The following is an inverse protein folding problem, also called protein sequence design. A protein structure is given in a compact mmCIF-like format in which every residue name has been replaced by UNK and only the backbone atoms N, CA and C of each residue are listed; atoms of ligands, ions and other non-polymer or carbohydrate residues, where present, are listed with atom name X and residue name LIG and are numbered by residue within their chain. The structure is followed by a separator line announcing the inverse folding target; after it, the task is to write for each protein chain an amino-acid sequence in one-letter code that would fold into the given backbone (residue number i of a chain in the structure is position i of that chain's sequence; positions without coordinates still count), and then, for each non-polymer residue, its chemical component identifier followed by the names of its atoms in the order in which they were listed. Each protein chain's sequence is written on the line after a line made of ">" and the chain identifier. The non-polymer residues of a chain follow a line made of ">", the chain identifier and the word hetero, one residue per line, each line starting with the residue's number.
data_IF_684154380836
#
_entry.id   IF_684154380836
#
_cell.length_a   1.000
_cell.length_b   1.000
_cell.length_c   1.000
_cell.angle_alpha   90.00
_cell.angle_beta   90.00
_cell.angle_gamma   90.00
#
_symmetry.space_group_name_H-M   'P 1'
#
loop_
_entity.id
_entity.type
_entity.pdbx_description
1 polymer ?
#
# COMPACT_ATOMS: atom_id res chain seq x y z
N UNK A 1 -1.42 -9.92 34.59
CA UNK A 1 -2.01 -9.30 34.54
C UNK A 1 -2.65 -8.49 33.29
N UNK A 2 -4.13 -8.04 32.71
CA UNK A 2 -4.20 -7.56 31.95
C UNK A 2 -4.33 -5.63 32.30
N UNK A 3 -4.10 -5.22 31.18
CA UNK A 3 -3.64 -3.68 31.66
C UNK A 3 -4.74 -2.97 30.29
N UNK A 4 -5.51 -1.77 30.78
CA UNK A 4 -6.34 -1.00 29.65
C UNK A 4 -5.53 -0.30 29.17
N UNK A 5 -5.38 -0.17 27.31
CA UNK A 5 -4.55 0.67 26.99
C UNK A 5 -5.60 1.55 26.33
N UNK A 6 -4.93 2.92 26.45
CA UNK A 6 -5.79 4.16 26.49
C UNK A 6 -5.33 5.20 25.40
N UNK A 7 -4.29 4.93 24.72
CA UNK A 7 -3.77 5.64 23.34
C UNK A 7 -3.51 4.38 22.54
N UNK A 8 -2.88 4.61 21.18
CA UNK A 8 -2.76 4.11 20.29
C UNK A 8 -3.07 2.38 20.14
N UNK A 9 -4.68 2.27 20.34
CA UNK A 9 -5.37 0.82 20.68
C UNK A 9 -5.16 0.21 19.11
N UNK A 10 -5.15 0.64 18.03
CA UNK A 10 -4.69 -0.21 16.66
C UNK A 10 -3.41 -0.73 16.60
N UNK A 11 -2.63 -0.53 17.78
CA UNK A 11 -1.19 -0.99 17.69
C UNK A 11 -1.12 -2.94 17.95
N UNK A 12 -2.71 -2.99 18.96
CA UNK A 12 -3.22 -4.38 19.07
C UNK A 12 -3.42 -4.89 17.96
N UNK A 13 -3.43 -4.27 16.82
CA UNK A 13 -4.02 -4.92 15.49
C UNK A 13 -2.53 -5.13 14.72
N UNK A 14 -1.41 -5.22 14.88
CA UNK A 14 -0.26 -5.23 14.58
C UNK A 14 0.40 -6.99 15.18
N UNK A 15 1.60 -7.24 14.11
CA UNK A 15 2.17 -6.44 13.31
C UNK A 15 1.20 -6.72 11.60
N UNK A 16 1.11 -5.43 10.76
CA UNK A 16 0.55 -5.63 9.33
C UNK A 16 1.65 -5.33 8.32
N UNK A 17 1.07 -6.17 6.97
CA UNK A 17 2.21 -5.82 5.97
C UNK A 17 2.43 -4.49 5.62
N UNK A 18 3.33 -4.28 5.55
CA UNK A 18 4.01 -2.40 5.06
C UNK A 18 4.20 -2.68 3.84
N UNK A 19 3.76 -1.79 2.53
CA UNK A 19 3.81 -1.47 1.37
C UNK A 19 3.49 -0.40 0.33
N UNK A 20 3.87 -0.31 -1.06
CA UNK A 20 3.65 1.21 -1.35
C UNK A 20 2.16 1.43 -2.20
N UNK A 21 1.44 2.32 -2.04
CA UNK A 21 0.46 2.72 -2.55
C UNK A 21 1.00 3.83 -3.45
N UNK A 22 0.51 3.33 -5.12
CA UNK A 22 0.88 4.27 -5.82
C UNK A 22 -0.62 4.43 -6.09
N UNK A 23 -0.44 5.76 -6.66
CA UNK A 23 -1.74 6.41 -7.33
C UNK A 23 -1.29 7.79 -8.20
N UNK A 24 -2.18 8.03 -9.28
CA UNK A 24 -1.93 8.87 -10.54
C UNK A 24 -2.97 10.13 -10.16
N UNK A 25 -2.32 11.55 -10.54
CA UNK A 25 -3.00 12.17 -10.79
C UNK A 25 -4.23 12.32 -12.36
N UNK A 26 -4.83 13.01 -12.64
CA UNK A 26 -5.70 13.63 -13.56
C UNK A 26 -4.68 14.00 -14.97
N UNK A 27 -3.43 14.31 -14.86
CA UNK A 27 -2.35 14.96 -15.66
C UNK A 27 -1.56 13.22 -15.85
N UNK A 28 -1.61 12.39 -15.30
CA UNK A 28 -0.74 11.21 -15.38
C UNK A 28 0.10 11.04 -14.79
N UNK A 29 0.48 12.08 -13.33
CA UNK A 29 1.71 12.38 -12.61
C UNK A 29 1.72 11.50 -11.81
N UNK A 30 2.73 10.22 -11.83
CA UNK A 30 2.31 9.34 -10.32
C UNK A 30 2.67 9.73 -9.17
N UNK A 31 2.40 9.09 -8.50
CA UNK A 31 3.08 9.36 -7.18
C UNK A 31 2.49 7.67 -6.04
N UNK A 32 3.30 7.89 -5.00
CA UNK A 32 3.97 6.93 -4.18
C UNK A 32 3.54 7.23 -2.65
N UNK A 33 3.21 6.74 -2.15
CA UNK A 33 3.28 6.56 -0.52
C UNK A 33 3.30 5.09 0.31
N UNK A 34 4.18 5.05 0.98
CA UNK A 34 4.31 3.87 2.24
C UNK A 34 2.76 3.85 3.07
N UNK A 35 2.59 2.96 3.08
CA UNK A 35 0.66 1.99 3.47
C UNK A 35 0.90 1.48 4.25
N UNK A 36 0.12 0.95 5.76
CA UNK A 36 0.15 -0.38 6.24
C UNK A 36 -1.26 -0.50 6.66
N UNK A 37 -2.31 0.14 6.34
CA UNK A 37 -3.64 0.07 6.77
C UNK A 37 -4.87 -0.46 4.98
N UNK A 38 -4.38 -1.75 5.28
CA UNK A 38 -5.03 -1.92 4.27
C UNK A 38 -5.46 -3.81 4.56
N UNK A 39 -6.61 -4.27 4.21
CA UNK A 39 -7.64 -5.86 4.57
C UNK A 39 -8.17 -6.28 3.13
N UNK A 40 -8.43 -7.29 3.26
CA UNK A 40 -9.34 -8.12 1.91
C UNK A 40 -10.51 -7.81 2.76
N UNK A 41 -11.96 -7.46 2.13
CA UNK A 41 -13.10 -6.83 2.42
C UNK A 41 -13.90 -8.22 1.68
N UNK A 42 -13.66 -8.70 1.05
CA UNK A 42 -14.90 -9.90 0.06
C UNK A 42 -13.81 -10.56 -1.09
N UNK A 43 -14.28 -12.01 -1.06
CA UNK A 43 -13.50 -12.45 -2.32
C UNK A 43 -14.12 -12.67 -2.98
N UNK A 44 -15.50 -12.99 -3.15
CA UNK A 44 -16.36 -12.48 -4.67
C UNK A 44 -16.87 -11.64 -4.06
N UNK A 45 -17.46 -10.86 -4.95
CA UNK A 45 -16.51 -10.58 -5.83
C UNK A 45 -15.21 -9.86 -5.28
N UNK A 46 -13.87 -9.83 -5.80
CA UNK A 46 -12.49 -9.73 -4.81
C UNK A 46 -12.86 -8.06 -4.60
N UNK A 47 -12.83 -7.53 -3.62
CA UNK A 47 -12.62 -6.17 -2.54
C UNK A 47 -11.44 -5.78 -1.93
N UNK A 48 -10.37 -4.90 -1.52
CA UNK A 48 -9.71 -5.09 -0.42
C UNK A 48 -10.21 -3.06 -0.33
N UNK A 49 -9.71 -2.94 0.46
CA UNK A 49 -9.97 -1.40 1.67
C UNK A 49 -8.45 -0.97 2.05
N UNK A 50 -8.30 0.44 1.85
CA UNK A 50 -6.91 0.78 1.97
C UNK A 50 -7.27 2.58 2.90
N UNK A 51 -7.09 2.42 4.14
CA UNK A 51 -6.90 3.61 4.95
C UNK A 51 -6.06 4.65 4.75
N UNK A 52 -6.29 6.10 4.19
CA UNK A 52 -5.30 6.40 3.92
C UNK A 52 -5.36 8.15 4.70
N UNK A 53 -4.72 8.95 5.37
CA UNK A 53 -4.77 9.93 6.03
C UNK A 53 -5.84 11.10 4.84
N UNK A 54 -6.48 11.71 5.18
CA UNK A 54 -7.45 12.70 4.07
C UNK A 54 -6.27 14.20 3.63
N UNK A 55 -5.20 14.12 4.75
CA UNK A 55 -4.24 15.30 4.76
C UNK A 55 -3.50 14.70 3.57
N UNK A 56 -3.41 13.53 3.10
CA UNK A 56 -2.21 12.88 2.32
C UNK A 56 -2.71 13.61 1.04
N UNK A 57 -1.30 13.53 0.09
CA UNK A 57 -1.99 13.93 -1.32
C UNK A 57 -1.83 12.54 -2.16
N UNK A 58 -1.72 10.89 -1.84
CA UNK A 58 -2.57 10.21 -2.04
C UNK A 58 -3.83 9.86 -2.09
N UNK A 59 -4.22 10.68 -0.69
CA UNK A 59 -5.98 10.40 -0.71
C UNK A 59 -6.81 11.48 -1.69
N UNK A 60 -5.98 12.53 -2.05
CA UNK A 60 -6.49 13.34 -3.23
C UNK A 60 -6.13 12.51 -4.32
N UNK A 61 -5.44 12.44 -4.98
CA UNK A 61 -5.27 11.46 -6.24
C UNK A 61 -6.35 10.16 -6.64
N UNK A 62 -6.56 9.24 -5.18
CA UNK A 62 -7.20 8.03 -5.27
C UNK A 62 -8.50 8.86 -5.45
N UNK A 63 -9.31 10.22 -4.99
CA UNK A 63 -10.64 10.62 -4.84
C UNK A 63 -10.71 11.44 -6.69
N UNK A 64 -10.03 11.80 -6.76
CA UNK A 64 -9.75 12.21 -8.27
C UNK A 64 -10.09 10.78 -9.35
N UNK A 65 -8.99 10.46 -9.40
CA UNK A 65 -8.72 9.06 -10.10
C UNK A 65 -9.55 7.32 -9.85
N UNK A 66 -9.69 7.55 -8.87
CA UNK A 66 -10.70 6.39 -8.35
C UNK A 66 -10.41 5.29 -8.59
N UNK A 67 -8.56 5.39 -8.90
CA UNK A 67 -8.10 3.85 -8.71
C UNK A 67 -6.66 4.20 -7.71
N UNK A 68 -5.88 2.91 -7.77
CA UNK A 68 -4.60 2.91 -7.05
C UNK A 68 -4.14 1.40 -7.19
N UNK A 69 -2.64 1.22 -6.58
CA UNK A 69 -2.15 -0.11 -6.90
C UNK A 69 -1.70 -0.10 -5.72
N UNK A 70 -1.75 -1.43 -5.09
CA UNK A 70 -1.23 -2.16 -3.64
C UNK A 70 0.41 -2.95 -4.40
N UNK A 71 1.61 -2.49 -3.98
CA UNK A 71 2.87 -3.09 -4.33
C UNK A 71 3.33 -3.32 -3.14
N UNK A 72 3.47 -4.82 -2.96
CA UNK A 72 4.29 -5.70 -2.49
C UNK A 72 5.59 -5.70 -2.31
N UNK A 73 6.32 -4.75 -1.26
CA UNK A 73 7.94 -5.05 -1.52
C UNK A 73 8.42 -6.28 -0.71
N UNK A 74 9.87 -6.88 -0.40
CA UNK A 74 10.67 -7.36 0.14
C UNK A 74 11.30 -6.59 0.75
N UNK A 75 12.10 -6.80 1.74
CA UNK A 75 13.48 -6.10 2.76
C UNK A 75 14.25 -5.98 1.72
N UNK A 76 14.51 -5.75 0.70
CA UNK A 76 15.20 -5.16 -0.60
C UNK A 76 14.92 -3.28 -0.54
N UNK A 77 13.66 -3.63 -0.24
CA UNK A 77 13.06 -2.20 -0.77
C UNK A 77 13.02 -1.50 0.50
N UNK A 78 13.21 -2.09 1.87
CA UNK A 78 12.61 -1.22 2.74
C UNK A 78 13.05 0.49 3.59
N UNK A 79 14.19 0.78 3.17
CA UNK A 79 15.28 2.44 2.30
C UNK A 79 14.47 3.02 2.03
N UNK A 80 13.86 2.42 0.65
CA UNK A 80 12.57 2.98 0.18
C UNK A 80 11.24 3.63 0.76
N UNK A 81 10.78 2.24 1.06
CA UNK A 81 9.61 2.27 2.07
C UNK A 81 9.42 3.85 3.26
N UNK A 82 10.90 4.04 4.12
CA UNK A 82 11.08 4.71 4.61
C UNK A 82 10.71 5.85 4.04
N UNK A 83 11.94 6.15 3.19
CA UNK A 83 11.64 7.67 2.52
C UNK A 83 10.32 7.81 2.08
N UNK A 84 9.49 7.10 1.28
CA UNK A 84 8.04 7.47 0.63
C UNK A 84 6.97 7.43 1.82
N UNK A 85 7.40 6.95 2.73
CA UNK A 85 6.68 7.34 4.09
C UNK A 85 6.68 8.69 5.08
N UNK A 86 7.90 9.52 4.27
CA UNK A 86 7.99 10.51 5.50
C UNK A 86 8.05 11.91 4.85
N UNK A 87 8.12 11.45 3.32
CA UNK A 87 7.91 12.91 2.34
C UNK A 87 6.93 13.05 1.76
N UNK A 88 6.37 14.47 1.53
CA UNK A 88 4.99 14.11 0.63
C UNK A 88 5.09 14.15 -0.74
N UNK A 89 4.16 13.98 -2.11
CA UNK A 89 4.78 13.69 -3.44
C UNK A 89 4.08 15.54 -3.92
N UNK A 90 3.59 15.98 -2.63
CA UNK A 90 2.70 17.51 -3.58
C UNK A 90 4.47 18.41 -4.16
N UNK A 91 5.50 18.17 -3.40
CA UNK A 91 6.86 18.81 -3.07
C UNK A 91 8.18 17.92 -4.10
N UNK A 92 8.10 16.75 -3.78
CA UNK A 92 8.96 16.06 -4.02
C UNK A 92 8.36 14.68 -5.29
N UNK A 93 9.75 14.47 -6.56
CA UNK A 93 9.60 12.94 -6.68
C UNK A 93 10.01 11.87 -5.91
N UNK A 94 9.14 11.33 -5.17
CA UNK A 94 9.52 10.45 -4.38
C UNK A 94 9.97 9.29 -4.89
N UNK A 95 9.76 8.91 -6.42
CA UNK A 95 10.36 7.84 -7.41
C UNK A 95 12.00 8.20 -7.35
N UNK A 96 12.14 8.93 -7.61
CA UNK A 96 13.11 9.48 -7.87
C UNK A 96 14.07 9.38 -6.46
N UNK A 97 13.43 10.46 -5.66
CA UNK A 97 14.45 10.56 -4.26
C UNK A 97 14.44 9.18 -3.73
N UNK A 98 13.65 8.23 -3.66
CA UNK A 98 13.56 6.75 -3.19
C UNK A 98 14.26 5.72 -3.86
N UNK A 99 15.21 6.17 -5.30
CA UNK A 99 15.70 5.03 -6.30
C UNK A 99 14.48 4.53 -7.14
N UNK A 100 13.26 4.54 -6.67
CA UNK A 100 12.25 3.24 -7.46
C UNK A 100 11.71 3.83 -8.81
N UNK A 101 11.75 2.16 -9.47
CA UNK A 101 11.45 2.14 -11.07
C UNK A 101 10.11 2.46 -11.01
N UNK A 102 9.23 2.43 -11.75
CA UNK A 102 7.87 2.17 -12.35
C UNK A 102 7.71 1.60 -13.78
N UNK A 103 6.82 0.39 -13.53
CA UNK A 103 6.49 0.11 -15.02
C UNK A 103 4.53 0.16 -14.95
N UNK A 104 4.39 0.07 -16.10
CA UNK A 104 3.30 0.32 -16.29
C UNK A 104 2.05 -0.80 -16.24
N UNK A 105 0.65 -0.65 -15.52
CA UNK A 105 0.05 -1.42 -14.44
C UNK A 105 -0.92 -1.81 -15.62
N UNK A 106 -1.52 -3.02 -15.24
CA UNK A 106 -1.53 -3.70 -16.59
C UNK A 106 -3.66 -3.17 -17.16
N UNK A 107 -3.87 -2.95 -15.88
CA UNK A 107 -5.48 -2.33 -16.29
C UNK A 107 -5.69 -0.81 -15.76
N UNK A 108 -5.23 -0.50 -15.22
CA UNK A 108 -5.17 1.18 -14.31
C UNK A 108 -4.06 1.94 -14.56
N UNK A 109 -3.95 3.08 -14.24
CA UNK A 109 -3.11 4.71 -14.86
C UNK A 109 -2.05 4.33 -14.06
N UNK A 110 -2.30 4.34 -12.55
CA UNK A 110 -1.74 3.99 -11.10
C UNK A 110 -0.49 2.91 -11.56
N UNK A 111 1.37 3.30 -11.93
CA UNK A 111 1.89 2.17 -12.33
C UNK A 111 2.28 1.55 -11.06
N UNK A 112 3.00 0.38 -10.94
CA UNK A 112 3.25 -0.14 -10.58
C UNK A 112 5.13 -0.52 -10.11
N UNK A 113 5.73 -0.90 -9.27
CA UNK A 113 7.03 -0.63 -8.66
C UNK A 113 7.68 -1.71 -9.20
N UNK A 114 8.81 -1.26 -10.07
CA UNK A 114 9.74 -2.61 -9.96
C UNK A 114 9.91 -2.93 -8.85
N UNK A 115 10.68 -4.32 -8.98
CA UNK A 115 11.39 -4.85 -7.56
C UNK A 115 10.45 -5.24 -6.54
N UNK A 116 9.18 -5.32 -6.61
CA UNK A 116 8.16 -5.48 -5.84
C UNK A 116 7.88 -6.62 -6.34
N UNK A 117 6.87 -7.87 -5.44
CA UNK A 117 6.92 -9.07 -5.70
C UNK A 117 5.15 -9.62 -5.75
N UNK A 118 4.81 -8.34 -5.75
CA UNK A 118 3.29 -8.64 -5.55
C UNK A 118 2.52 -7.56 -6.26
N UNK A 119 1.49 -7.17 -6.71
CA UNK A 119 0.95 -6.32 -7.15
C UNK A 119 -1.27 -6.80 -7.22
N UNK A 120 -1.52 -5.42 -6.57
CA UNK A 120 -2.99 -5.73 -6.69
C UNK A 120 -3.43 -3.95 -7.59
N UNK A 121 -3.82 -4.27 -8.26
CA UNK A 121 -4.50 -3.11 -9.10
C UNK A 121 -6.41 -2.95 -8.61
N UNK A 122 -6.71 -1.88 -8.47
CA UNK A 122 -7.99 -1.80 -7.99
C UNK A 122 -8.02 -0.20 -8.59
N UNK A 123 -10.47 -0.24 -8.54
CA UNK A 123 -10.71 0.43 -8.68
C UNK A 123 -11.87 0.96 -7.54
N UNK A 124 -11.50 2.32 -7.78
CA UNK A 124 -12.45 2.96 -6.15
C UNK A 124 -13.88 2.39 -6.88
N UNK A 125 -15.13 2.12 -6.07
CA UNK A 125 -16.37 1.96 -5.98
C UNK A 125 -17.15 2.54 -4.52
N UNK A 126 -16.60 2.70 -3.41
CA UNK A 126 -16.68 2.96 -2.12
C UNK A 126 -16.07 4.42 -1.87
N UNK A 127 -16.01 5.16 -1.18
CA UNK A 127 -15.47 6.38 -0.33
C UNK A 127 -16.17 6.37 1.11
N UNK A 128 -15.63 5.76 2.17
CA UNK A 128 -16.24 6.13 3.18
C UNK A 128 -15.19 7.32 3.95
N UNK A 129 -16.20 8.38 4.61
CA UNK A 129 -14.80 8.98 5.45
C UNK A 129 -15.19 8.65 6.82
N UNK A 130 -13.92 7.96 7.67
CA UNK A 130 -13.01 7.58 8.42
C UNK A 130 -12.91 8.29 9.50
N UNK A 131 -13.25 9.48 10.02
CA UNK A 131 -12.61 10.13 11.01
C UNK A 131 -11.37 10.98 10.49
N UNK A 132 -10.32 10.82 10.51
CA UNK A 132 -9.15 11.28 10.13
C UNK A 132 -8.58 11.06 8.56
N UNK A 133 -9.25 9.52 8.11
CA UNK A 133 -9.19 8.58 7.32
C UNK A 133 -10.11 8.91 5.94
N UNK A 134 -9.97 8.94 4.89
CA UNK A 134 -10.94 7.92 3.96
C UNK A 134 -10.01 6.65 3.67
N UNK A 135 -11.64 5.52 3.89
CA UNK A 135 -11.39 4.30 3.89
C UNK A 135 -11.67 4.22 2.40
N UNK A 136 -11.18 3.65 1.40
CA UNK A 136 -11.08 3.37 -0.19
C UNK A 136 -11.65 1.89 0.03
N UNK A 137 -12.85 1.67 -0.89
CA UNK A 137 -13.41 0.75 -1.18
C UNK A 137 -12.84 0.47 -2.59
N UNK A 138 -11.94 -0.47 -2.62
CA UNK A 138 -11.26 -0.94 -4.46
C UNK A 138 -11.64 -2.57 -4.46
N UNK A 139 -12.20 -2.78 -5.85
CA UNK A 139 -12.33 -3.45 -6.55
C UNK A 139 -11.05 -4.06 -7.32
N UNK A 140 -10.36 -5.36 -6.85
CA UNK A 140 -9.38 -5.90 -8.13
C UNK A 140 -9.65 -6.17 -9.06
N UNK A 141 -8.91 -5.15 -10.36
CA UNK A 141 -9.43 -5.62 -11.36
C UNK A 141 -8.12 -6.45 -12.19
N UNK A 142 -7.22 -6.13 -11.15
CA UNK A 142 -5.60 -7.46 -11.76
C UNK A 142 -5.12 -7.59 -10.24
N UNK A 143 -4.48 -8.54 -10.24
CA UNK A 143 -3.54 -9.42 -9.09
C UNK A 143 -2.98 -9.91 -9.63
N UNK A 144 -1.48 -9.94 -9.26
CA UNK A 144 -0.28 -10.77 -9.67
C UNK A 144 0.91 -10.64 -9.01
N UNK A 145 1.43 -11.85 -8.34
CA UNK A 145 2.78 -12.13 -7.74
C UNK A 145 3.77 -13.06 -8.80
N UNK A 146 5.30 -12.69 -7.77
CA UNK A 146 6.03 -13.35 -8.76
C UNK A 146 6.11 -14.83 -8.18
N UNK A 147 5.94 -16.09 -9.39
CA UNK A 147 6.16 -17.39 -8.19
C UNK A 147 7.11 -17.93 -7.69
N UNK A 148 8.41 -17.29 -7.77
CA UNK A 148 9.59 -17.23 -6.85
C UNK A 148 8.75 -17.00 -5.29
N UNK A 149 8.32 -15.91 -5.15
CA UNK A 149 7.96 -15.47 -3.75
C UNK A 149 6.46 -15.82 -3.05
N UNK A 150 5.47 -16.21 -4.35
CA UNK A 150 4.10 -16.69 -4.04
C UNK A 150 3.89 -17.98 -4.38
N UNK A 151 3.46 -19.36 -3.51
CA UNK A 151 3.74 -20.17 -4.61
C UNK A 151 2.24 -21.00 -3.83
N UNK A 152 1.19 -21.77 -4.69
CA UNK A 152 -0.24 -22.13 -4.20
C UNK A 152 -1.13 -21.04 -3.24
N UNK A 153 -0.86 -19.96 -3.76
CA UNK A 153 -1.56 -19.26 -3.24
C UNK A 153 -1.44 -18.47 -1.71
N UNK A 154 0.27 -18.70 -1.65
CA UNK A 154 1.10 -18.63 -0.27
C UNK A 154 2.34 -17.69 -0.41
N UNK A 155 2.34 -17.20 0.62
CA UNK A 155 3.78 -15.87 0.56
C UNK A 155 4.83 -17.75 1.01
N UNK A 156 5.93 -17.61 0.02
CA UNK A 156 7.38 -18.35 0.77
C UNK A 156 8.23 -17.42 1.64
N UNK A 157 8.96 -18.02 2.73
CA UNK A 157 9.97 -17.40 3.33
C UNK A 157 10.76 -16.47 2.57
N UNK A 158 10.83 -16.93 1.19
CA UNK A 158 12.16 -15.78 0.82
C UNK A 158 11.60 -14.97 0.61
N UNK A 159 10.61 -14.35 0.82
CA UNK A 159 9.44 -12.89 0.60
C UNK A 159 10.14 -11.85 1.36
N UNK A 160 10.23 -12.76 2.48
CA UNK A 160 11.03 -11.74 3.64
C UNK A 160 9.96 -9.85 3.23
N UNK A 161 8.97 -10.47 3.30
CA UNK A 161 7.98 -9.26 3.88
C UNK A 161 7.58 -8.34 4.75
N UNK A 162 7.88 -6.90 4.39
CA UNK A 162 7.99 -6.63 5.84
C UNK A 162 6.67 -6.17 6.31
N UNK A 163 6.48 -6.36 7.89
CA UNK A 163 5.51 -6.35 8.74
C UNK A 163 5.53 -5.23 9.31
N UNK A 164 4.84 -3.96 9.69
CA UNK A 164 4.95 -2.73 10.83
C UNK A 164 4.45 -3.49 11.85
N UNK A 165 5.19 -3.04 13.21
CA UNK A 165 4.86 -3.37 14.71
C UNK A 165 4.34 -1.80 15.20
N UNK A 166 4.16 -0.67 14.63
CA UNK A 166 4.07 0.82 14.87
C UNK A 166 5.06 0.97 15.37
N UNK A 167 5.31 2.56 15.06
CA UNK A 167 6.35 3.69 14.75
C UNK A 167 7.23 3.45 13.89
N UNK A 168 8.56 3.73 14.20
CA UNK A 168 9.43 2.75 13.00
C UNK A 168 10.14 1.66 13.04
N UNK A 169 8.99 0.46 13.98
CA UNK A 169 9.12 -0.61 13.87
C UNK A 169 9.23 -2.04 12.70
N UNK A 170 9.84 -2.79 12.18
CA UNK A 170 9.58 -3.47 11.08
C UNK A 170 9.88 -4.83 11.36
N UNK A 171 9.04 -5.79 11.15
CA UNK A 171 9.94 -7.27 11.06
C UNK A 171 9.69 -7.77 9.89
N UNK A 172 9.88 -8.93 9.79
CA UNK A 172 9.77 -9.95 8.31
C UNK A 172 8.92 -11.40 8.45
N UNK A 173 8.23 -11.12 7.34
CA UNK A 173 7.84 -12.60 7.54
C UNK A 173 9.19 -13.65 6.91
N UNK A 174 8.77 -15.01 7.60
CA UNK A 174 9.82 -15.88 7.65
C UNK A 174 9.36 -16.96 7.97
#
# INVERSE_FOLDING_TARGET
>A
MLKQIKSDIYHLLHPKMAFFLTSVSKNDKPNVMTCAWATPVSEEPPVVIVCVSKESYTAELIKQTKEFVINIPTKKLLGALWICGKISGRDTDKFKRAGLKIIKAKKVKSPVIDGCVGHIECKVWKTVDAGECYAFFGNVISAYADEKYMRNGLWTKEAEIPLHLGGARIVYFR
#
